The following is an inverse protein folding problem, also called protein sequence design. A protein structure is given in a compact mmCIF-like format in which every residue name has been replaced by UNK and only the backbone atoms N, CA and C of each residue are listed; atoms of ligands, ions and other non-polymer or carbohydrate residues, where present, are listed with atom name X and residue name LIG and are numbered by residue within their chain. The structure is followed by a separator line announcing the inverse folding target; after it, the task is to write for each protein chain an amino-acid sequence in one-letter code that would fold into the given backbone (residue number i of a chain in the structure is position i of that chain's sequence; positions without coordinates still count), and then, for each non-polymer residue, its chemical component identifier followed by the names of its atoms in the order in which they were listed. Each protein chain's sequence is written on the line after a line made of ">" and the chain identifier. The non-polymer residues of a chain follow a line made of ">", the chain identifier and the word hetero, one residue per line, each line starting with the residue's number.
data_IF_054556267792
#
_entry.id   IF_054556267792
#
_cell.length_a   1.000
_cell.length_b   1.000
_cell.length_c   1.000
_cell.angle_alpha   90.00
_cell.angle_beta   90.00
_cell.angle_gamma   90.00
#
_symmetry.space_group_name_H-M   'P 1'
#
loop_
_entity.id
_entity.type
_entity.pdbx_description
1 polymer ?
#
# COMPACT_ATOMS: atom_id res chain seq x y z
N UNK A 1 -4.99 -41.37 37.83
CA UNK A 1 -6.39 -40.61 37.47
C UNK A 1 -6.24 -40.48 35.74
N UNK A 2 -5.17 -39.39 35.61
CA UNK A 2 -5.21 -38.58 34.39
C UNK A 2 -4.80 -39.52 33.12
N UNK A 3 -3.77 -40.64 33.58
CA UNK A 3 -3.11 -41.27 32.72
C UNK A 3 -4.49 -42.72 32.23
N UNK A 4 -5.18 -43.16 33.32
CA UNK A 4 -6.24 -43.83 32.84
C UNK A 4 -7.57 -42.89 31.89
N UNK A 5 -7.45 -41.76 31.39
CA UNK A 5 -7.80 -40.69 30.21
C UNK A 5 -6.94 -41.18 29.00
N UNK A 6 -6.04 -41.51 29.03
CA UNK A 6 -4.72 -42.19 27.85
C UNK A 6 -4.31 -40.49 27.56
N UNK A 7 -4.05 -39.47 28.68
CA UNK A 7 -3.23 -38.82 28.61
C UNK A 7 -1.53 -39.14 29.15
N UNK A 8 -0.66 -39.04 27.77
CA UNK A 8 0.61 -39.64 28.09
C UNK A 8 1.72 -38.59 28.63
N UNK A 9 1.60 -37.33 28.36
CA UNK A 9 2.31 -36.36 28.75
C UNK A 9 1.88 -35.34 29.13
N UNK A 10 1.83 -34.87 30.71
CA UNK A 10 1.47 -34.22 31.63
C UNK A 10 2.15 -33.04 32.05
N UNK A 11 2.08 -31.48 32.08
CA UNK A 11 2.46 -30.72 32.59
C UNK A 11 1.62 -29.87 33.22
N UNK A 12 2.24 -30.07 34.92
CA UNK A 12 2.01 -29.25 35.76
C UNK A 12 2.16 -27.77 35.56
N UNK A 13 1.58 -26.70 35.48
CA UNK A 13 2.27 -25.39 35.37
C UNK A 13 1.64 -24.40 36.13
N UNK A 14 2.10 -23.46 36.24
CA UNK A 14 1.76 -22.36 37.25
C UNK A 14 1.91 -20.72 36.38
N UNK A 15 1.34 -20.76 36.24
CA UNK A 15 1.47 -18.78 35.00
C UNK A 15 1.87 -17.35 36.01
N UNK A 16 1.58 -17.63 37.10
CA UNK A 16 2.08 -16.92 38.23
C UNK A 16 3.39 -16.63 38.72
N UNK A 17 3.56 -18.16 38.70
CA UNK A 17 5.39 -18.51 39.22
C UNK A 17 5.77 -18.75 37.95
N UNK A 18 5.87 -18.81 37.06
CA UNK A 18 6.21 -19.76 35.65
C UNK A 18 6.75 -21.24 36.04
N UNK A 19 6.64 -22.17 36.87
CA UNK A 19 6.99 -23.04 37.11
C UNK A 19 6.37 -24.04 36.09
N UNK A 20 7.15 -25.10 34.97
CA UNK A 20 6.66 -25.25 34.86
C UNK A 20 6.14 -25.30 32.69
N UNK A 21 6.60 -23.95 32.61
CA UNK A 21 5.56 -23.08 31.67
C UNK A 21 6.66 -23.67 30.22
N UNK A 22 8.15 -23.39 30.93
CA UNK A 22 9.27 -23.78 30.21
C UNK A 22 9.57 -24.85 29.42
N UNK A 23 9.56 -25.87 30.50
CA UNK A 23 9.50 -27.28 29.76
C UNK A 23 8.00 -27.72 28.66
N UNK A 24 6.86 -26.99 28.97
CA UNK A 24 5.62 -27.46 28.19
C UNK A 24 5.52 -26.55 27.02
N UNK A 25 6.86 -25.51 26.91
CA UNK A 25 6.67 -24.84 25.95
C UNK A 25 7.89 -25.60 25.15
N UNK A 26 8.66 -26.33 25.94
CA UNK A 26 10.06 -26.89 24.76
C UNK A 26 9.35 -28.65 24.08
N UNK A 27 8.05 -28.79 24.97
CA UNK A 27 7.26 -29.93 24.46
C UNK A 27 6.21 -29.89 23.06
N UNK A 28 5.57 -28.30 23.21
CA UNK A 28 5.15 -28.22 22.07
C UNK A 28 6.02 -27.61 20.56
N UNK A 29 7.23 -27.45 20.80
CA UNK A 29 8.13 -26.70 19.85
C UNK A 29 8.56 -28.04 19.09
N UNK A 30 9.32 -29.21 19.97
CA UNK A 30 9.58 -30.58 19.71
C UNK A 30 8.32 -30.98 18.83
N UNK A 31 7.27 -31.09 19.48
CA UNK A 31 5.92 -31.75 18.59
C UNK A 31 5.73 -30.91 17.07
N UNK A 32 5.40 -29.77 17.11
CA UNK A 32 5.37 -28.72 16.07
C UNK A 32 6.17 -29.32 15.04
N UNK A 33 8.24 -29.50 15.40
CA UNK A 33 8.88 -29.97 14.03
C UNK A 33 8.20 -31.36 13.89
N UNK A 34 7.98 -32.12 14.40
CA UNK A 34 6.74 -33.83 13.96
C UNK A 34 5.81 -33.58 13.00
N UNK A 35 5.52 -32.40 12.80
CA UNK A 35 4.34 -32.18 11.98
C UNK A 35 4.88 -32.45 10.54
N UNK A 36 4.08 -32.93 9.56
CA UNK A 36 4.57 -33.25 8.29
C UNK A 36 3.91 -31.72 7.86
N UNK A 37 4.92 -30.80 7.16
CA UNK A 37 4.72 -29.50 6.28
C UNK A 37 3.87 -29.90 5.46
N UNK A 38 2.20 -30.01 5.70
CA UNK A 38 1.61 -29.76 4.21
C UNK A 38 1.56 -28.65 3.51
N UNK A 39 1.81 -28.35 2.45
CA UNK A 39 1.59 -26.94 1.20
C UNK A 39 0.59 -26.60 2.19
N UNK A 40 -0.18 -25.45 2.19
CA UNK A 40 -1.06 -24.67 2.48
C UNK A 40 -1.32 -24.08 1.34
N UNK A 41 -1.94 -24.86 0.19
CA UNK A 41 -2.44 -23.79 -0.93
C UNK A 41 -2.91 -22.77 -0.05
N UNK A 42 -2.04 -21.28 0.15
CA UNK A 42 -2.72 -20.44 -0.09
C UNK A 42 -3.31 -19.97 -1.53
N UNK A 43 -4.68 -19.58 -2.02
CA UNK A 43 -4.78 -18.59 -3.19
C UNK A 43 -4.30 -17.27 -3.16
N UNK A 44 -3.27 -16.84 -4.07
CA UNK A 44 -2.79 -15.58 -3.89
C UNK A 44 -3.98 -14.29 -3.39
N UNK A 45 -5.22 -14.10 -3.24
CA UNK A 45 -6.46 -14.00 -2.79
C UNK A 45 -6.26 -14.01 -1.06
N UNK A 46 -5.24 -14.56 -0.83
CA UNK A 46 -5.69 -14.49 0.58
C UNK A 46 -4.76 -13.83 1.75
N UNK A 47 -3.79 -13.26 0.35
CA UNK A 47 -2.86 -12.30 1.10
C UNK A 47 -3.12 -11.04 0.95
N UNK A 48 -3.29 -10.10 1.92
CA UNK A 48 -3.55 -8.79 2.03
C UNK A 48 -2.15 -8.74 1.98
N UNK A 49 -1.45 -7.65 0.66
CA UNK A 49 -0.53 -7.59 0.85
C UNK A 49 -0.72 -5.44 0.93
N UNK A 50 -0.38 -4.93 2.05
CA UNK A 50 -0.87 -3.80 2.37
C UNK A 50 -0.28 -2.82 1.53
N UNK A 51 -1.16 -2.13 0.07
CA UNK A 51 -0.37 -1.37 -0.76
C UNK A 51 0.63 -0.73 -0.09
N UNK A 52 1.52 -0.62 -0.76
CA UNK A 52 2.57 0.10 -0.52
C UNK A 52 1.99 1.19 -1.50
N UNK A 53 1.86 2.39 -0.70
CA UNK A 53 1.08 3.53 -1.49
C UNK A 53 2.33 3.86 -2.17
N UNK A 54 3.02 3.59 -3.42
CA UNK A 54 3.66 4.31 -3.70
C UNK A 54 3.14 5.42 -4.80
N UNK A 55 3.47 6.51 -4.70
CA UNK A 55 2.96 7.77 -5.84
C UNK A 55 3.39 7.68 -7.19
N UNK A 56 2.31 7.06 -8.06
CA UNK A 56 3.09 6.57 -8.99
C UNK A 56 2.08 7.57 -9.86
N UNK A 57 2.58 7.78 -11.23
CA UNK A 57 2.13 8.96 -12.14
C UNK A 57 2.97 8.37 -13.63
N UNK A 58 2.18 8.69 -14.56
CA UNK A 58 2.49 8.38 -16.15
C UNK A 58 1.86 9.41 -16.58
N UNK A 59 2.58 9.81 -18.12
CA UNK A 59 2.17 11.12 -18.69
C UNK A 59 2.23 10.45 -20.25
N UNK A 60 0.82 10.82 -20.73
CA UNK A 60 0.68 10.36 -22.18
C UNK A 60 -0.02 11.58 -23.31
N UNK A 61 0.13 12.15 -24.67
CA UNK A 61 -0.52 12.83 -25.13
C UNK A 61 -1.75 12.20 -25.77
N UNK A 62 -2.72 12.60 -25.85
CA UNK A 62 -3.87 12.23 -26.59
C UNK A 62 -4.07 12.47 -27.77
N UNK A 63 -4.45 12.43 -28.91
CA UNK A 63 -5.01 12.70 -30.42
C UNK A 63 -5.38 14.09 -30.47
N UNK A 64 -5.98 15.13 -29.40
CA UNK A 64 -5.91 16.32 -29.82
C UNK A 64 -4.93 17.36 -29.41
N UNK A 65 -3.75 16.26 -28.82
CA UNK A 65 -2.62 17.38 -27.98
C UNK A 65 -2.36 17.42 -26.72
N UNK A 66 -3.15 16.77 -25.69
CA UNK A 66 -3.71 17.28 -24.41
C UNK A 66 -2.97 16.81 -24.12
N UNK A 67 -1.74 16.96 -22.41
CA UNK A 67 -1.35 15.91 -21.65
C UNK A 67 -2.06 15.42 -21.18
N UNK A 68 -2.40 14.36 -20.47
CA UNK A 68 -2.48 13.08 -19.86
C UNK A 68 -2.42 12.46 -18.83
N UNK A 69 -2.17 13.31 -17.99
CA UNK A 69 -1.41 12.75 -16.51
C UNK A 69 -2.16 11.66 -15.32
N UNK A 70 -2.15 10.50 -15.59
CA UNK A 70 -2.82 9.52 -14.66
C UNK A 70 -1.80 9.20 -13.85
N UNK A 71 -2.67 8.24 -12.61
CA UNK A 71 -1.52 7.45 -11.55
C UNK A 71 -2.37 7.95 -10.30
N UNK A 72 -2.18 7.13 -8.56
CA UNK A 72 -2.28 6.86 -7.86
C UNK A 72 -2.14 8.06 -6.82
N UNK A 73 -0.91 9.05 -7.95
CA UNK A 73 -0.82 10.03 -7.01
C UNK A 73 -1.75 11.17 -7.24
N UNK A 74 -1.65 11.50 -8.58
CA UNK A 74 -2.91 12.69 -9.12
C UNK A 74 -4.41 12.12 -8.61
N UNK A 75 -4.85 11.12 -8.61
CA UNK A 75 -6.17 11.17 -7.63
C UNK A 75 -6.18 11.09 -6.60
N UNK A 76 -5.17 10.97 -5.81
CA UNK A 76 -5.14 11.23 -4.72
C UNK A 76 -4.66 13.04 -4.48
N UNK A 77 -4.08 13.33 -4.82
CA UNK A 77 -4.27 15.00 -5.01
C UNK A 77 -5.02 15.53 -5.25
N UNK A 78 -6.34 15.33 -6.81
CA UNK A 78 -7.51 15.50 -6.36
C UNK A 78 -8.25 15.19 -5.30
N UNK A 79 -8.76 14.28 -4.56
CA UNK A 79 -9.45 13.92 -3.77
C UNK A 79 -9.15 15.00 -2.71
N UNK A 80 -7.62 15.68 -2.16
CA UNK A 80 -7.29 16.09 -1.50
C UNK A 80 -7.93 17.95 -1.42
N UNK A 81 -7.67 18.21 -2.58
CA UNK A 81 -8.17 19.53 -3.11
C UNK A 81 -9.70 19.99 -3.69
N UNK A 82 -9.98 20.98 -2.95
CA UNK A 82 -11.08 21.64 -3.51
C UNK A 82 -10.86 22.61 -5.03
N UNK A 83 -10.96 22.20 -6.36
CA UNK A 83 -10.90 23.21 -7.37
C UNK A 83 -11.04 24.49 -7.48
N UNK A 84 -12.01 24.86 -6.20
CA UNK A 84 -12.91 26.01 -6.78
C UNK A 84 -12.24 26.73 -5.79
N UNK A 85 -11.45 26.54 -5.20
CA UNK A 85 -10.90 27.23 -4.28
C UNK A 85 -9.39 27.82 -4.73
N UNK A 86 -8.72 28.93 -4.87
CA UNK A 86 -7.65 29.41 -5.44
C UNK A 86 -6.89 29.36 -4.56
N UNK A 87 -6.73 28.96 -3.02
CA UNK A 87 -5.59 28.57 -2.41
C UNK A 87 -5.10 27.21 -2.28
N UNK A 88 -6.26 26.92 -2.64
CA UNK A 88 -5.91 24.75 -2.88
C UNK A 88 -5.39 24.50 -4.36
N UNK A 89 -5.76 25.40 -5.08
CA UNK A 89 -5.48 25.29 -6.74
C UNK A 89 -3.83 25.72 -6.20
N UNK A 90 -3.27 26.59 -6.02
CA UNK A 90 -2.18 27.01 -6.03
C UNK A 90 -1.35 26.04 -5.10
N UNK A 91 -2.14 25.48 -4.10
CA UNK A 91 -0.90 24.13 -3.44
C UNK A 91 -1.21 23.12 -4.25
N UNK A 92 -2.21 22.79 -5.06
CA UNK A 92 -2.11 21.41 -6.46
C UNK A 92 -0.96 21.82 -6.83
N UNK A 93 -0.90 22.93 -7.71
CA UNK A 93 0.20 23.07 -8.88
C UNK A 93 1.87 23.64 -7.77
N UNK A 94 1.96 23.64 -6.51
CA UNK A 94 2.99 23.39 -6.04
C UNK A 94 3.56 21.86 -5.61
N UNK A 95 2.16 21.22 -5.32
CA UNK A 95 2.63 19.82 -5.21
C UNK A 95 3.54 18.51 -6.49
N UNK A 96 2.73 19.56 -7.55
CA UNK A 96 2.87 18.54 -9.28
C UNK A 96 4.17 19.33 -9.51
N UNK A 97 5.00 20.61 -9.36
CA UNK A 97 5.76 21.08 -9.42
C UNK A 97 6.82 20.29 -8.35
N UNK A 98 6.90 20.12 -7.07
CA UNK A 98 7.90 19.21 -6.39
C UNK A 98 8.25 18.00 -6.42
N UNK A 99 6.77 17.11 -7.06
CA UNK A 99 6.89 16.09 -7.41
C UNK A 99 7.54 15.59 -8.91
N UNK A 100 8.00 16.49 -9.65
CA UNK A 100 8.54 16.58 -10.79
C UNK A 100 7.46 16.49 -12.73
N UNK A 101 6.29 16.42 -12.05
CA UNK A 101 5.29 16.47 -13.15
C UNK A 101 5.55 17.65 -14.19
N UNK A 102 5.55 18.25 -13.60
CA UNK A 102 5.71 19.73 -14.43
C UNK A 102 6.78 19.71 -14.77
N UNK A 103 7.63 19.30 -14.70
CA UNK A 103 9.24 19.23 -14.96
C UNK A 103 9.06 18.51 -16.17
N UNK A 104 8.88 17.10 -16.17
CA UNK A 104 8.84 15.96 -17.14
C UNK A 104 7.91 16.79 -18.38
N UNK A 105 6.82 17.59 -17.81
CA UNK A 105 5.97 17.87 -18.67
C UNK A 105 6.97 18.97 -20.10
N UNK A 106 7.48 19.74 -19.12
CA UNK A 106 8.16 20.65 -20.01
C UNK A 106 9.59 19.84 -20.85
N UNK A 107 9.71 18.89 -20.01
CA UNK A 107 11.10 17.92 -20.82
C UNK A 107 10.16 17.27 -22.13
N UNK A 108 8.57 16.92 -22.10
CA UNK A 108 8.29 16.68 -23.27
C UNK A 108 8.03 17.81 -24.26
N UNK A 109 7.87 19.17 -23.78
CA UNK A 109 7.63 20.12 -24.73
C UNK A 109 6.34 21.32 -24.49
N UNK A 110 5.88 21.06 -23.34
CA UNK A 110 3.96 21.73 -23.22
C UNK A 110 4.73 23.14 -22.97
N UNK A 111 3.97 23.72 -23.73
CA UNK A 111 3.74 25.09 -24.30
C UNK A 111 2.95 25.97 -23.77
N UNK A 112 2.85 27.24 -23.07
CA UNK A 112 1.61 28.22 -22.52
C UNK A 112 0.62 28.41 -23.62
N UNK A 113 -0.50 28.01 -23.27
CA UNK A 113 -1.43 27.36 -23.62
C UNK A 113 -2.51 26.19 -24.45
N UNK A 114 -0.88 25.51 -23.67
CA UNK A 114 -1.44 23.91 -23.73
C UNK A 114 -2.60 23.15 -22.60
N UNK A 115 -2.90 22.25 -23.06
CA UNK A 115 -3.77 21.28 -22.05
C UNK A 115 -3.49 20.51 -21.04
N UNK A 116 -3.56 20.32 -19.69
CA UNK A 116 -3.13 19.05 -18.87
C UNK A 116 -4.62 18.59 -18.54
N UNK A 117 -4.54 16.97 -18.90
CA UNK A 117 -5.89 16.83 -17.84
C UNK A 117 -5.34 15.63 -16.96
N UNK A 118 -6.03 15.59 -15.46
CA UNK A 118 -5.77 14.84 -14.79
C UNK A 118 -7.52 14.82 -14.46
N UNK A 119 -7.22 13.23 -15.04
CA UNK A 119 -8.70 12.23 -14.69
C UNK A 119 -9.81 13.28 -15.44
N UNK A 120 -11.40 14.28 -14.31
CA UNK A 120 -11.93 14.68 -14.74
C UNK A 120 -11.54 15.75 -14.97
N UNK A 121 -10.48 16.55 -14.60
CA UNK A 121 -10.22 17.81 -14.51
C UNK A 121 -8.76 18.22 -15.42
N UNK A 122 -9.61 19.51 -16.16
CA UNK A 122 -8.52 19.97 -17.12
C UNK A 122 -8.30 21.08 -16.72
N UNK A 123 -6.97 21.69 -16.87
CA UNK A 123 -6.80 23.06 -16.94
C UNK A 123 -5.51 23.25 -18.29
N UNK A 124 -5.71 24.60 -18.18
CA UNK A 124 -4.32 25.32 -19.47
C UNK A 124 -3.25 25.34 -18.51
N UNK A 125 -2.21 25.69 -19.06
CA UNK A 125 -0.67 25.36 -18.66
C UNK A 125 -0.22 26.53 -18.72
N UNK A 126 0.80 27.56 -18.15
CA UNK A 126 1.02 28.83 -18.27
C UNK A 126 2.28 28.60 -17.24
N UNK A 127 3.51 28.30 -17.57
CA UNK A 127 4.59 28.97 -17.09
C UNK A 127 4.90 29.78 -16.02
#
# INVERSE_FOLDING_TARGET
>A
AIQALGFTEIFTISAATGEGVEEMMKACAAKLQTIPITETIYDDEDFFVPEIKKFTYEIQVDEEGVYVVSGTFVDRLLHAVDINNPSHLRYFHKVLGNKGVLQELRDMGIQDGDFIRLNDFEFEYYA
#
